data_IF_423245442765
#
_entry.id   IF_423245442765
#
_cell.length_a   1.000
_cell.length_b   1.000
_cell.length_c   1.000
_cell.angle_alpha   90.00
_cell.angle_beta   90.00
_cell.angle_gamma   90.00
#
_symmetry.space_group_name_H-M   'P 1'
#
loop_
_entity.id
_entity.type
_entity.pdbx_description
1 polymer ?
#
# COMPACT_ATOMS: atom_id res chain seq x y z
N UNK A 1 20.03 7.37 0.84
CA UNK A 1 18.82 6.99 -0.10
C UNK A 1 18.83 7.91 -0.96
N UNK A 2 18.38 7.80 -2.08
CA UNK A 2 18.32 8.78 -3.20
C UNK A 2 17.08 9.73 -3.17
N UNK A 3 17.36 11.19 -3.18
CA UNK A 3 16.80 11.90 -2.48
C UNK A 3 14.94 11.96 -3.47
N UNK A 4 14.91 11.98 -4.59
CA UNK A 4 13.78 10.98 -5.31
C UNK A 4 13.07 10.01 -4.22
N UNK A 5 13.86 9.37 -4.28
CA UNK A 5 13.16 7.97 -3.71
C UNK A 5 12.59 8.24 -2.52
N UNK A 6 13.24 9.01 -1.52
CA UNK A 6 12.56 9.30 -0.41
C UNK A 6 11.73 10.45 -0.46
N UNK A 7 11.56 11.21 -1.53
CA UNK A 7 9.90 12.27 -1.79
C UNK A 7 9.10 11.01 -2.22
N UNK A 8 9.67 10.15 -2.67
CA UNK A 8 8.32 9.32 -3.50
C UNK A 8 7.61 8.55 -2.51
N UNK A 9 8.85 8.33 -1.80
CA UNK A 9 8.29 6.62 -0.11
C UNK A 9 7.63 8.38 0.52
N UNK A 10 7.85 9.68 0.73
CA UNK A 10 6.96 10.35 1.44
C UNK A 10 5.05 10.23 1.00
N UNK A 11 5.34 10.86 -0.10
CA UNK A 11 4.33 10.51 -1.16
C UNK A 11 3.40 9.70 -1.11
N UNK A 12 3.31 8.79 -1.15
CA UNK A 12 2.96 7.20 -0.84
C UNK A 12 2.05 7.12 0.64
N UNK A 13 3.43 7.50 1.33
CA UNK A 13 2.75 7.28 2.68
C UNK A 13 1.27 8.24 3.29
N UNK A 14 1.65 9.35 2.51
CA UNK A 14 1.12 10.37 2.82
C UNK A 14 -0.52 10.42 1.58
N UNK A 15 -0.58 9.54 0.56
CA UNK A 15 -1.87 9.69 -0.12
C UNK A 15 -2.09 7.87 -0.41
N UNK A 16 -1.66 7.07 0.04
CA UNK A 16 -2.06 5.61 -0.45
C UNK A 16 -3.24 5.31 -0.29
N UNK A 17 -4.19 5.88 0.33
CA UNK A 17 -5.39 5.20 0.60
C UNK A 17 -6.50 6.54 -0.70
N UNK A 18 -5.81 6.85 -1.55
CA UNK A 18 -6.12 7.42 -3.11
C UNK A 18 -6.15 6.57 -4.37
N UNK A 19 -6.32 6.54 -4.82
CA UNK A 19 -5.70 6.05 -6.05
C UNK A 19 -4.14 6.63 -6.58
N UNK A 20 -3.21 5.96 -6.76
CA UNK A 20 -1.81 5.96 -6.87
C UNK A 20 -1.33 5.38 -7.96
N UNK A 21 -0.85 6.09 -8.66
CA UNK A 21 0.16 5.29 -9.97
C UNK A 21 1.74 5.81 -9.57
N UNK A 22 2.11 4.93 -10.57
CA UNK A 22 3.58 4.97 -10.95
C UNK A 22 4.18 6.64 -11.67
N UNK A 23 3.10 6.71 -12.76
CA UNK A 23 3.31 7.71 -13.74
C UNK A 23 2.88 9.28 -12.94
N UNK A 24 1.90 9.33 -11.74
CA UNK A 24 1.31 10.56 -10.87
C UNK A 24 2.42 10.49 -9.96
N UNK A 25 2.89 10.00 -9.37
CA UNK A 25 4.66 10.34 -8.68
C UNK A 25 5.06 10.75 -9.58
N UNK A 26 5.87 9.62 -10.94
CA UNK A 26 7.09 10.39 -11.47
C UNK A 26 6.64 11.93 -12.41
N UNK A 27 5.69 12.15 -12.62
CA UNK A 27 4.92 13.65 -12.24
C UNK A 27 5.33 14.50 -11.37
N UNK A 28 4.92 14.14 -10.39
CA UNK A 28 5.21 15.03 -9.03
C UNK A 28 6.51 15.62 -8.93
N UNK A 29 7.65 14.26 -9.42
CA UNK A 29 9.33 14.25 -8.65
C UNK A 29 9.96 15.03 -10.40
N UNK A 30 8.98 15.18 -11.20
CA UNK A 30 9.90 15.69 -12.89
C UNK A 30 10.47 14.75 -12.75
N UNK A 31 10.54 13.07 -12.67
CA UNK A 31 11.68 12.30 -13.38
C UNK A 31 10.45 11.29 -14.51
N UNK A 32 11.04 10.58 -15.37
CA UNK A 32 10.81 9.68 -15.98
C UNK A 32 9.77 8.40 -15.16
N UNK A 33 8.70 8.22 -15.81
CA UNK A 33 8.12 7.02 -15.15
C UNK A 33 9.27 5.40 -15.15
N UNK A 34 9.76 5.25 -15.67
CA UNK A 34 10.00 3.95 -16.24
C UNK A 34 12.04 3.87 -15.75
N UNK A 35 12.85 5.27 -15.34
CA UNK A 35 13.18 5.87 -14.39
C UNK A 35 13.20 5.39 -12.98
N UNK A 36 11.72 6.45 -12.33
CA UNK A 36 11.25 6.09 -10.94
C UNK A 36 11.20 4.41 -10.74
N UNK A 37 10.69 3.43 -11.53
CA UNK A 37 10.46 2.15 -11.32
C UNK A 37 11.78 1.68 -11.43
N UNK A 38 12.80 1.95 -12.13
CA UNK A 38 14.16 1.05 -11.86
C UNK A 38 14.76 1.63 -10.55
N UNK A 39 14.52 2.81 -10.09
CA UNK A 39 15.59 3.35 -9.30
C UNK A 39 14.46 2.72 -7.73
N UNK A 40 13.32 2.86 -7.88
CA UNK A 40 11.92 2.02 -6.77
C UNK A 40 12.68 1.20 -6.26
N UNK A 41 13.07 0.09 -7.05
CA UNK A 41 13.02 -1.53 -7.31
C UNK A 41 14.68 -1.64 -6.64
N UNK A 42 15.68 -0.72 -7.31
CA UNK A 42 17.10 -1.06 -7.27
C UNK A 42 17.29 -0.15 -5.55
N UNK A 43 16.85 0.77 -5.08
CA UNK A 43 17.01 1.73 -3.85
C UNK A 43 15.81 0.98 -2.90
N UNK A 44 14.91 0.76 -2.72
CA UNK A 44 13.79 0.04 -1.73
C UNK A 44 13.84 -1.64 -1.72
N UNK A 45 14.23 -2.45 -3.25
CA UNK A 45 13.91 -3.96 -2.98
C UNK A 45 12.50 -4.50 -3.44
N UNK A 46 11.56 -3.21 -3.24
CA UNK A 46 10.09 -3.50 -3.62
C UNK A 46 10.25 -2.87 -5.02
N UNK A 47 9.07 -3.34 -5.35
CA UNK A 47 8.66 -2.63 -6.57
C UNK A 47 7.60 -1.27 -6.28
N UNK A 48 7.35 -0.52 -6.98
CA UNK A 48 6.20 0.80 -6.53
C UNK A 48 4.79 -0.06 -5.79
N UNK A 49 4.44 -0.60 -7.03
CA UNK A 49 3.06 -1.76 -6.58
C UNK A 49 3.23 -2.10 -5.33
N UNK A 50 4.03 -3.13 -4.85
CA UNK A 50 4.56 -3.67 -4.05
C UNK A 50 4.58 -2.90 -2.75
N UNK A 51 5.36 -1.55 -2.68
CA UNK A 51 5.09 -0.67 -2.06
C UNK A 51 4.08 -0.34 -1.19
N UNK A 52 3.64 -0.02 -2.32
CA UNK A 52 2.10 1.07 -2.08
C UNK A 52 1.25 -0.53 -1.43
N UNK A 53 0.76 -1.35 -1.96
CA UNK A 53 0.32 -2.53 -1.13
C UNK A 53 1.03 -2.56 0.28
N UNK A 54 1.91 -3.28 0.82
CA UNK A 54 2.72 -2.90 1.79
C UNK A 54 2.31 -1.87 3.01
N UNK A 55 2.50 -0.46 2.40
CA UNK A 55 1.70 0.46 3.67
C UNK A 55 0.56 0.30 3.24
N UNK A 56 -0.95 -0.24 2.84
CA UNK A 56 -1.85 -0.31 2.29
C UNK A 56 -2.29 -1.48 3.99
N UNK A 57 -1.43 -2.59 3.57
CA UNK A 57 -1.86 -3.77 4.11
C UNK A 57 -1.30 -3.34 5.80
N UNK A 58 -0.12 -2.73 5.96
CA UNK A 58 0.84 -2.35 7.05
C UNK A 58 -0.77 -1.79 7.74
N UNK A 59 -1.34 -0.62 7.73
CA UNK A 59 -2.40 0.38 7.81
C UNK A 59 -3.96 -0.50 8.17
N UNK A 60 -3.70 -1.85 7.48
CA UNK A 60 -5.16 -2.07 7.38
C UNK A 60 -4.99 -3.13 8.86
N UNK A 61 -3.62 -3.67 8.64
CA UNK A 61 -3.37 -4.33 10.21
C UNK A 61 -3.96 -3.82 11.32
N UNK A 62 -3.41 -2.71 11.53
CA UNK A 62 -3.61 -2.02 12.95
C UNK A 62 -4.85 -1.44 12.60
N UNK A 63 -5.95 -1.11 11.81
CA UNK A 63 -7.31 -1.23 11.34
C UNK A 63 -8.12 -1.95 11.87
N UNK A 64 -8.09 -3.11 11.29
CA UNK A 64 -8.52 -4.66 11.85
C UNK A 64 -8.27 -4.80 13.29
N UNK A 65 -7.74 -4.31 14.16
CA UNK A 65 -7.98 -4.60 15.47
C UNK A 65 -9.19 -3.73 16.37
N UNK A 66 -9.04 -2.59 15.35
CA UNK A 66 -10.16 -1.83 16.11
C UNK A 66 -11.81 -2.33 15.70
N UNK A 67 -12.43 -2.96 16.36
CA UNK A 67 -13.57 -3.61 15.95
C UNK A 67 -14.59 -2.72 15.61
N UNK A 68 -14.62 -1.34 15.43
CA UNK A 68 -15.46 -0.38 15.14
C UNK A 68 -15.71 -0.17 13.95
N UNK A 69 -14.86 -0.96 12.73
CA UNK A 69 -14.78 -1.05 11.56
C UNK A 69 -15.03 -2.35 10.32
N UNK A 70 -15.91 -2.68 9.45
CA UNK A 70 -16.18 -3.76 9.00
C UNK A 70 -14.94 -3.88 7.74
N UNK A 71 -14.76 -5.42 7.71
CA UNK A 71 -13.67 -5.32 6.32
C UNK A 71 -13.97 -5.13 5.20
N UNK A 72 -14.92 -4.93 4.85
CA UNK A 72 -15.04 -4.17 3.62
C UNK A 72 -14.79 -2.42 3.76
N UNK A 73 -15.15 -1.92 5.02
CA UNK A 73 -14.96 -0.66 5.02
C UNK A 73 -13.47 -0.17 5.34
N UNK A 74 -12.48 -1.32 5.91
CA UNK A 74 -11.26 -1.08 6.14
C UNK A 74 -10.49 -1.24 4.68
N UNK A 75 -11.06 -2.17 3.62
CA UNK A 75 -10.69 -1.95 2.42
C UNK A 75 -10.94 -0.82 1.89
N UNK A 76 -11.48 -0.27 2.09
CA UNK A 76 -11.80 1.77 1.42
C UNK A 76 -11.28 2.15 1.93
N UNK A 77 -10.79 2.31 3.14
CA UNK A 77 -10.31 3.29 3.87
C UNK A 77 -8.79 3.41 3.86
N UNK A 78 -8.54 1.91 3.48
CA UNK A 78 -6.84 1.71 2.83
C UNK A 78 -6.15 1.65 1.28
N UNK A 79 -7.26 2.55 0.53
CA UNK A 79 -7.15 2.46 -0.63
C UNK A 79 -7.37 1.46 -1.82
N UNK A 80 -8.08 0.33 -1.39
CA UNK A 80 -8.45 -1.13 -2.35
C UNK A 80 -9.75 -0.27 -3.06
N UNK A 81 -9.60 -0.88 -4.55
CA UNK A 81 -10.95 -0.82 -5.14
C UNK A 81 -12.22 -1.53 -4.71
N UNK A 82 -11.94 -3.24 -4.03
CA UNK A 82 -12.73 -3.62 -3.89
C UNK A 82 -12.25 -5.04 -2.77
N UNK A 83 -13.31 -5.79 -1.86
CA UNK A 83 -13.13 -6.25 -1.07
C UNK A 83 -11.88 -7.46 -1.58
N UNK A 84 -12.13 -7.98 -3.12
CA UNK A 84 -11.45 -9.10 -3.31
C UNK A 84 -10.07 -8.67 -3.64
N UNK A 85 -9.44 -7.98 -3.95
CA UNK A 85 -8.65 -7.48 -4.23
C UNK A 85 -7.83 -6.98 -2.85
N UNK A 86 -8.05 -6.33 -2.21
CA UNK A 86 -8.00 -6.62 -0.44
C UNK A 86 -7.74 -7.86 0.50
N UNK A 87 -8.99 -8.54 0.28
CA UNK A 87 -8.49 -9.86 0.60
C UNK A 87 -7.29 -10.54 0.14
N UNK A 88 -7.17 -10.90 -0.87
CA UNK A 88 -6.11 -11.15 -1.92
C UNK A 88 -4.58 -10.85 -1.42
N UNK A 89 -4.44 -9.26 -1.45
CA UNK A 89 -3.30 -8.85 -1.13
C UNK A 89 -3.06 -9.00 0.41
N UNK A 90 -4.20 -9.00 1.22
CA UNK A 90 -3.88 -9.28 2.78
C UNK A 90 -3.28 -10.47 3.03
N UNK A 91 -3.90 -11.75 2.47
CA UNK A 91 -3.19 -12.96 2.50
C UNK A 91 -2.38 -13.19 1.76
N UNK A 92 -1.44 -12.44 1.02
CA UNK A 92 -0.79 -12.59 0.55
C UNK A 92 0.58 -11.69 0.89
N UNK A 93 0.24 -10.93 1.54
CA UNK A 93 1.09 -10.33 3.03
C UNK A 93 1.52 -10.99 4.37
N UNK A 94 -0.02 -11.49 4.88
CA UNK A 94 0.36 -11.97 5.59
C UNK A 94 -0.09 -13.62 6.21
N UNK A 95 -0.19 -14.55 5.11
CA UNK A 95 -1.10 -15.72 4.84
C UNK A 95 -2.25 -16.14 5.32
N UNK A 96 -2.98 -14.75 5.99
CA UNK A 96 -4.12 -15.30 6.40
C UNK A 96 -5.45 -13.91 5.70
N UNK A 97 -6.39 -14.62 5.68
CA UNK A 97 -7.83 -13.62 4.79
C UNK A 97 -7.68 -12.40 6.44
N UNK A 98 -8.46 -11.47 5.75
CA UNK A 98 -8.77 -10.26 7.05
C UNK A 98 -9.31 -10.31 8.15
N UNK A 99 -10.29 -11.70 7.94
CA UNK A 99 -11.14 -11.89 9.12
C UNK A 99 -10.92 -13.08 9.44
N UNK A 100 -9.33 -14.11 9.40
CA UNK A 100 -8.99 -14.68 10.39
C UNK A 100 -8.08 -13.97 10.83
N UNK A 101 -7.59 -13.14 10.41
CA UNK A 101 -6.60 -11.81 11.13
C UNK A 101 -7.14 -11.34 12.45
N UNK A 102 -8.60 -10.78 12.17
CA UNK A 102 -9.19 -10.16 13.21
C UNK A 102 -9.53 -10.90 14.75
N UNK A 103 -10.24 -12.45 14.14
CA UNK A 103 -10.13 -13.60 14.54
C UNK A 103 -8.66 -13.78 15.87
N UNK A 104 -7.91 -13.88 15.11
CA UNK A 104 -6.70 -14.17 15.94
C UNK A 104 -6.48 -12.80 16.92
N UNK A 105 -6.49 -11.47 17.02
CA UNK A 105 -6.24 -10.25 17.40
C UNK A 105 -6.98 -9.72 18.26
N UNK A 106 -8.25 -10.57 18.54
CA UNK A 106 -9.05 -10.05 19.45
C UNK A 106 -9.43 -10.60 20.27
#
# INVERSE_FOLDING_TARGET
>A
MNPKILEAVKYIQSNFHNKLTLGDVASRLYINPSYLCRLFKQEMGFTFVEYVNYVRIETAKETIRQEDYSIAEIAELCGFENDSTFSRTFKTFTGISPSQYRKKHT
#
